data_IF_996999684016
#
_entry.id   IF_996999684016
#
_cell.length_a   1.000
_cell.length_b   1.000
_cell.length_c   1.000
_cell.angle_alpha   90.00
_cell.angle_beta   90.00
_cell.angle_gamma   90.00
#
_symmetry.space_group_name_H-M   'P 1'
#
loop_
_entity.id
_entity.type
_entity.pdbx_description
1 polymer ?
#
# COMPACT_ATOMS: atom_id res chain seq x y z
N UNK A 1 13.86 0.94 15.50
CA UNK A 1 13.34 2.39 15.69
C UNK A 1 12.07 2.24 15.46
N UNK A 2 10.73 3.29 16.15
CA UNK A 2 9.81 3.49 15.20
C UNK A 2 10.28 5.16 14.27
N UNK A 3 10.24 4.89 13.40
CA UNK A 3 11.21 6.45 12.40
C UNK A 3 9.88 7.15 12.34
N UNK A 4 10.51 8.00 11.82
CA UNK A 4 9.53 9.36 11.54
C UNK A 4 8.07 9.27 10.67
N UNK A 5 6.87 9.69 11.31
CA UNK A 5 5.94 9.54 10.68
C UNK A 5 5.62 10.77 9.09
N UNK A 6 5.49 10.18 8.20
CA UNK A 6 4.80 11.76 7.10
C UNK A 6 3.15 11.54 7.17
N UNK A 7 2.79 12.17 7.09
CA UNK A 7 1.06 12.11 7.04
C UNK A 7 0.49 12.64 5.85
N UNK A 8 -0.53 11.92 5.50
CA UNK A 8 -1.18 12.37 4.24
C UNK A 8 -1.05 12.15 2.58
N UNK A 9 0.27 11.10 2.54
CA UNK A 9 1.04 10.86 1.20
C UNK A 9 0.18 10.15 0.50
N UNK A 10 0.24 10.62 -0.71
CA UNK A 10 -0.62 10.62 -2.19
C UNK A 10 -0.21 9.12 -2.48
N UNK A 11 -0.43 7.72 -2.56
CA UNK A 11 0.17 6.78 -3.06
C UNK A 11 -0.94 6.73 -4.47
N UNK A 12 -0.53 6.43 -5.45
CA UNK A 12 -1.45 5.25 -6.57
C UNK A 12 -0.56 4.26 -6.97
N UNK A 13 -1.58 3.95 -6.75
CA UNK A 13 -1.63 1.92 -6.57
C UNK A 13 -2.87 1.86 -8.20
N UNK A 14 -2.09 0.88 -9.04
CA UNK A 14 -2.78 0.62 -10.54
C UNK A 14 -3.22 2.32 -11.15
N UNK A 15 -4.08 2.08 -11.41
CA UNK A 15 -5.44 3.41 -11.40
C UNK A 15 -5.54 4.11 -10.21
N UNK A 16 -5.77 4.07 -9.26
CA UNK A 16 -6.14 4.75 -8.32
C UNK A 16 -5.17 5.30 -7.47
N UNK A 17 -5.99 6.72 -6.75
CA UNK A 17 -4.88 7.58 -5.93
C UNK A 17 -5.83 7.14 -4.38
N UNK A 18 -4.81 6.54 -3.58
CA UNK A 18 -5.21 7.15 -2.24
C UNK A 18 -4.50 7.73 -0.92
N UNK A 19 -4.73 8.07 0.25
CA UNK A 19 -4.15 8.15 1.26
C UNK A 19 -3.54 7.78 2.07
N UNK A 20 -2.83 7.72 2.34
CA UNK A 20 -1.81 6.94 3.67
C UNK A 20 -0.95 8.15 5.02
N UNK A 21 -0.83 7.70 5.56
CA UNK A 21 0.02 8.31 6.50
C UNK A 21 1.33 7.05 6.80
N UNK A 22 2.77 7.20 6.34
CA UNK A 22 3.80 6.82 6.27
C UNK A 22 4.79 6.64 7.57
N UNK A 23 5.43 5.74 8.05
CA UNK A 23 6.42 5.49 8.73
C UNK A 23 8.08 5.57 8.15
N UNK A 24 8.86 6.58 8.27
CA UNK A 24 9.95 6.14 7.87
C UNK A 24 10.94 5.31 8.42
N UNK A 25 11.22 4.58 7.60
CA UNK A 25 11.97 3.67 8.88
C UNK A 25 13.33 2.59 7.95
N UNK A 26 14.42 2.44 8.62
CA UNK A 26 15.49 2.30 7.95
C UNK A 26 15.59 1.13 7.37
N UNK A 27 15.43 0.62 6.50
CA UNK A 27 15.02 -0.79 5.58
C UNK A 27 15.18 -0.66 4.20
N UNK A 28 15.46 -2.12 4.37
CA UNK A 28 16.33 -2.56 2.99
C UNK A 28 15.57 -2.37 1.66
N UNK A 29 14.32 -1.57 1.48
CA UNK A 29 13.33 -1.14 0.79
C UNK A 29 12.76 -0.39 0.78
N UNK A 30 12.37 0.34 -0.99
CA UNK A 30 11.63 1.52 -0.84
C UNK A 30 10.81 2.07 0.27
N UNK A 31 9.58 0.57 -0.21
CA UNK A 31 8.37 0.99 0.67
C UNK A 31 8.01 -0.62 1.25
N UNK A 32 7.62 -0.49 2.45
CA UNK A 32 7.26 -1.61 2.77
C UNK A 32 5.49 -2.06 3.03
N UNK A 33 4.71 -2.27 2.19
CA UNK A 33 3.24 -2.10 2.35
C UNK A 33 2.90 -3.17 3.78
N UNK A 34 2.09 -2.57 4.96
CA UNK A 34 1.88 -3.49 6.47
C UNK A 34 0.64 -3.75 5.90
N UNK A 35 0.01 -4.62 7.00
CA UNK A 35 -1.23 -5.20 7.35
C UNK A 35 -2.07 -4.49 6.96
N UNK A 36 -1.94 -3.40 7.91
CA UNK A 36 -3.08 -2.21 7.66
C UNK A 36 -3.42 -1.80 6.36
N UNK A 37 -2.62 -1.24 5.22
CA UNK A 37 -2.75 -1.31 4.08
C UNK A 37 -3.21 -2.44 3.46
N UNK A 38 -2.69 -3.50 3.68
CA UNK A 38 -3.61 -4.88 2.79
C UNK A 38 -4.87 -5.24 3.03
N UNK A 39 -5.40 -4.88 4.76
CA UNK A 39 -7.00 -4.62 5.43
C UNK A 39 -7.78 -3.61 4.46
N UNK A 40 -7.30 -2.61 4.65
CA UNK A 40 -8.28 -1.27 3.78
C UNK A 40 -8.04 -1.80 2.29
N UNK A 41 -6.75 -1.77 1.40
CA UNK A 41 -6.85 -2.27 0.06
C UNK A 41 -7.61 -3.36 -0.44
N UNK A 42 -8.00 -4.24 0.20
CA UNK A 42 -8.41 -5.41 0.20
C UNK A 42 -7.72 -6.56 -1.04
N UNK A 43 -6.71 -6.24 -1.54
CA UNK A 43 -6.17 -6.99 -2.58
C UNK A 43 -6.67 -8.52 -2.56
N UNK A 44 -6.23 -8.66 -4.31
CA UNK A 44 -6.81 -10.10 -4.15
C UNK A 44 -5.01 -10.72 -4.45
N UNK A 45 -4.88 -11.97 -4.82
CA UNK A 45 -3.88 -12.80 -5.10
C UNK A 45 -4.44 -13.34 -6.02
N UNK A 46 -3.91 -13.03 -7.42
CA UNK A 46 -3.99 -14.21 -8.33
C UNK A 46 -3.03 -15.04 -8.46
N UNK A 47 -3.10 -16.27 -8.03
CA UNK A 47 -2.37 -17.19 -7.78
C UNK A 47 -1.37 -18.00 -9.10
N UNK A 48 -3.11 -17.76 -10.66
CA UNK A 48 -2.32 -18.36 -11.35
C UNK A 48 -1.53 -17.20 -12.57
N UNK A 49 -1.63 -15.79 -12.52
CA UNK A 49 -0.49 -15.07 -13.21
C UNK A 49 0.20 -14.51 -11.67
N UNK A 50 0.30 -14.68 -11.06
CA UNK A 50 1.63 -14.39 -9.45
C UNK A 50 1.17 -12.57 -9.50
N UNK A 51 0.18 -12.13 -9.71
CA UNK A 51 -0.25 -10.67 -9.56
C UNK A 51 -1.01 -10.49 -8.19
N UNK A 52 -0.95 -9.00 -7.87
CA UNK A 52 -1.69 -8.75 -6.86
C UNK A 52 -2.45 -7.48 -7.45
N UNK A 53 -3.78 -8.36 -7.71
CA UNK A 53 -4.99 -7.21 -8.26
C UNK A 53 -5.64 -6.46 -6.76
N UNK A 54 -5.62 -5.54 -7.29
CA UNK A 54 -6.70 -4.50 -6.97
C UNK A 54 -7.88 -4.02 -7.28
N UNK A 55 -9.40 -4.31 -6.07
CA UNK A 55 -10.56 -4.32 -6.56
C UNK A 55 -10.59 -2.68 -6.55
N UNK A 56 -10.58 -2.21 -7.47
CA UNK A 56 -10.74 -0.45 -7.27
C UNK A 56 -12.31 -0.60 -7.53
N UNK A 57 -12.95 0.24 -6.19
CA UNK A 57 -14.40 0.77 -6.70
C UNK A 57 -14.08 1.78 -7.61
N UNK A 58 -14.18 1.62 -8.56
CA UNK A 58 -14.46 2.57 -9.77
C UNK A 58 -15.51 3.35 -9.33
N UNK A 59 -15.76 4.54 -8.84
CA UNK A 59 -16.91 4.90 -8.05
C UNK A 59 -17.42 4.62 -6.88
#
# INVERSE_FOLDING_TARGET
EAGRLIKGVRIRIASYITRYDLYVADINHDVLLGFDFLCHAKPRWDFRTHELQFDCATG
#
